data_IF_433079342410
#
_entry.id   IF_433079342410
#
_cell.length_a   1.000
_cell.length_b   1.000
_cell.length_c   1.000
_cell.angle_alpha   90.00
_cell.angle_beta   90.00
_cell.angle_gamma   90.00
#
_symmetry.space_group_name_H-M   'P 1'
#
loop_
_entity.id
_entity.type
_entity.pdbx_description
1 polymer ?
#
# COMPACT_ATOMS: atom_id res chain seq x y z
N UNK A 1 4.90 -2.41 -14.22
CA UNK A 1 3.82 -0.74 -13.82
C UNK A 1 4.05 -1.22 -12.41
N UNK A 2 4.05 0.46 -12.12
CA UNK A 2 3.66 0.93 -10.49
C UNK A 2 1.88 0.84 -10.38
N UNK A 3 0.97 0.73 -9.05
CA UNK A 3 0.07 0.67 -9.35
C UNK A 3 -0.41 1.70 -7.87
N UNK A 4 -1.69 1.78 -7.31
CA UNK A 4 -1.76 2.30 -6.45
C UNK A 4 -2.15 1.21 -5.30
N UNK A 5 -1.42 1.94 -3.90
CA UNK A 5 -1.70 0.83 -2.66
C UNK A 5 -0.34 -0.84 -2.95
N UNK A 6 0.46 -0.37 -3.93
CA UNK A 6 1.77 -1.35 -4.14
C UNK A 6 2.75 -0.63 -3.03
N UNK A 7 3.52 -1.70 -2.04
CA UNK A 7 4.36 -1.07 -0.91
C UNK A 7 5.73 -1.19 -2.00
N UNK A 8 6.64 0.31 -1.81
CA UNK A 8 7.09 0.51 -2.47
C UNK A 8 9.17 0.90 -1.45
N UNK A 9 9.75 0.56 -1.83
CA UNK A 9 10.75 1.03 -1.30
C UNK A 9 11.09 2.83 -2.27
N UNK A 10 11.43 4.22 -1.56
CA UNK A 10 12.21 5.17 -2.67
C UNK A 10 12.74 5.95 -2.20
N UNK A 11 13.86 5.75 -2.80
CA UNK A 11 15.19 7.09 -2.41
C UNK A 11 15.17 7.64 -3.42
N UNK A 12 15.56 8.93 -2.76
CA UNK A 12 16.02 10.54 -3.70
C UNK A 12 16.92 11.68 -2.66
N UNK A 13 16.33 12.87 -3.30
CA UNK A 13 16.38 14.30 -2.51
C UNK A 13 15.32 14.54 -1.87
N UNK A 14 15.39 14.78 -0.95
CA UNK A 14 14.23 15.75 -0.11
C UNK A 14 14.54 17.10 -0.71
N UNK A 15 13.33 17.95 -1.17
CA UNK A 15 13.61 19.38 -1.64
C UNK A 15 12.50 19.96 -0.59
N UNK A 16 12.74 20.97 -0.34
CA UNK A 16 11.85 22.01 0.25
C UNK A 16 11.23 23.49 -0.61
N UNK A 17 9.91 23.53 -0.96
CA UNK A 17 9.78 24.85 -1.74
C UNK A 17 8.35 25.38 -0.73
N UNK A 18 8.98 26.61 -0.82
CA UNK A 18 7.95 27.61 -0.80
C UNK A 18 7.28 28.42 -1.70
N UNK A 19 5.93 28.79 -1.49
CA UNK A 19 4.70 29.31 -2.39
C UNK A 19 3.59 29.49 -1.74
N UNK A 20 3.03 30.59 -2.22
CA UNK A 20 1.79 31.17 -1.97
C UNK A 20 0.42 31.12 -2.47
N UNK A 21 -0.36 30.01 -1.23
CA UNK A 21 -1.66 29.24 -1.93
C UNK A 21 -2.85 30.46 -2.38
N UNK A 22 -3.86 29.93 -2.82
CA UNK A 22 -4.74 31.02 -3.70
C UNK A 22 -4.86 32.05 -3.27
N UNK A 23 -4.93 32.41 -1.84
CA UNK A 23 -5.44 33.08 -0.53
C UNK A 23 -3.78 34.48 -0.47
N UNK A 24 -3.07 34.19 -0.61
CA UNK A 24 -1.48 34.73 -0.61
C UNK A 24 -1.32 34.32 0.81
N UNK A 25 -1.34 33.40 1.04
CA UNK A 25 -1.01 32.80 2.27
C UNK A 25 0.30 31.67 2.20
N UNK A 26 1.75 32.39 2.54
CA UNK A 26 2.80 31.88 2.65
C UNK A 26 2.86 30.37 2.90
N UNK A 27 3.00 29.25 2.23
CA UNK A 27 3.11 27.85 2.69
C UNK A 27 4.55 27.02 2.08
N UNK A 28 4.42 25.71 2.90
CA UNK A 28 6.17 25.13 3.09
C UNK A 28 5.35 23.46 1.93
N UNK A 29 5.96 23.64 1.30
CA UNK A 29 5.80 21.85 0.95
C UNK A 29 6.90 20.91 1.22
N UNK A 30 7.46 19.75 1.51
CA UNK A 30 8.68 18.96 1.65
C UNK A 30 8.15 17.45 0.35
N UNK A 31 9.15 17.45 -0.40
CA UNK A 31 8.85 16.67 -1.70
C UNK A 31 9.60 15.90 -1.91
N UNK A 32 9.70 14.57 -1.74
CA UNK A 32 10.59 13.70 -2.27
C UNK A 32 10.87 13.20 -3.94
N UNK A 33 11.72 13.97 -4.43
CA UNK A 33 12.41 13.66 -5.85
C UNK A 33 13.22 12.32 -5.84
N UNK A 34 12.79 11.27 -5.99
CA UNK A 34 12.92 9.91 -6.28
C UNK A 34 13.83 9.49 -7.45
N UNK A 35 14.93 9.32 -7.38
CA UNK A 35 16.27 8.69 -8.27
C UNK A 35 15.48 6.72 -8.85
N UNK A 36 15.01 6.25 -7.16
CA UNK A 36 14.86 4.94 -7.46
C UNK A 36 13.95 4.22 -6.79
N UNK A 37 12.97 3.69 -7.24
CA UNK A 37 11.65 3.21 -6.99
C UNK A 37 12.22 1.50 -6.98
N UNK A 38 12.17 1.03 -5.89
CA UNK A 38 12.10 -0.63 -5.58
C UNK A 38 10.37 -1.21 -5.12
N UNK A 39 9.75 -1.83 -5.77
CA UNK A 39 8.86 -3.07 -5.70
C UNK A 39 8.81 -3.81 -4.78
N UNK A 40 8.36 -3.20 -2.86
CA UNK A 40 8.58 -4.84 -2.06
C UNK A 40 7.54 -5.23 -2.00
N UNK A 41 7.07 -6.56 -2.93
CA UNK A 41 5.61 -7.17 -3.02
C UNK A 41 5.80 -8.32 -3.60
N UNK A 42 6.55 -9.09 -3.96
CA UNK A 42 6.06 -10.48 -4.46
C UNK A 42 5.09 -11.19 -2.99
N UNK A 43 4.76 -10.60 -1.89
CA UNK A 43 3.92 -11.52 -1.08
C UNK A 43 2.98 -11.19 -0.61
N UNK A 44 2.09 -10.09 -0.82
CA UNK A 44 0.81 -9.73 -0.59
C UNK A 44 -0.30 -10.18 -1.34
N UNK A 45 -0.20 -10.20 -2.51
CA UNK A 45 -1.12 -10.70 -3.68
C UNK A 45 -1.42 -12.15 -3.51
N UNK A 46 -0.32 -12.54 -3.56
CA UNK A 46 0.10 -14.15 -3.40
C UNK A 46 -0.78 -15.15 -1.72
N UNK A 47 -0.26 -13.89 -0.69
CA UNK A 47 -1.00 -14.29 0.50
C UNK A 47 -2.82 -14.16 0.32
N UNK A 48 -2.98 -13.40 -0.46
CA UNK A 48 -4.40 -12.77 -0.39
C UNK A 48 -5.15 -13.56 -0.95
N UNK A 49 -4.52 -14.45 -2.69
CA UNK A 49 -4.97 -15.21 -3.11
C UNK A 49 -5.17 -16.41 -2.54
N UNK A 50 -4.27 -16.69 -1.56
CA UNK A 50 -4.03 -18.07 -0.73
C UNK A 50 -5.41 -18.25 0.29
N UNK A 51 -5.34 -16.70 0.78
CA UNK A 51 -6.44 -17.12 1.99
C UNK A 51 -7.61 -16.99 1.19
N UNK A 52 -8.20 -16.24 0.24
CA UNK A 52 -9.56 -16.98 -0.32
C UNK A 52 -9.98 -18.27 -0.56
N UNK A 53 -8.78 -19.16 -1.64
CA UNK A 53 -9.10 -20.34 -1.92
C UNK A 53 -8.89 -21.02 -0.52
N UNK A 54 -8.41 -20.87 0.66
CA UNK A 54 -8.38 -21.94 1.68
C UNK A 54 -9.79 -21.08 2.59
N UNK A 55 -10.60 -20.80 2.05
CA UNK A 55 -11.90 -20.43 2.73
C UNK A 55 -13.39 -20.68 1.81
N UNK A 56 -12.73 -20.66 0.68
CA UNK A 56 -14.04 -21.97 -0.04
C UNK A 56 -13.55 -23.16 -0.13
N UNK A 57 -12.50 -23.97 0.64
CA UNK A 57 -11.90 -25.26 0.67
C UNK A 57 -12.77 -25.88 2.42
N UNK A 58 -13.26 -24.59 2.90
CA UNK A 58 -13.61 -25.64 4.32
C UNK A 58 -15.15 -26.02 4.78
N UNK A 59 -15.40 -27.48 4.84
CA UNK A 59 -16.22 -27.93 4.85
C UNK A 59 -17.14 -27.57 5.88
N UNK A 60 -18.21 -27.15 5.74
CA UNK A 60 -19.40 -26.40 6.89
C UNK A 60 -19.72 -28.39 7.77
N UNK A 61 -19.26 -28.39 8.63
CA UNK A 61 -19.50 -29.47 9.47
C UNK A 61 -20.07 -29.06 11.06
N UNK A 62 -21.11 -28.90 10.99
CA UNK A 62 -22.40 -27.97 12.20
C UNK A 62 -23.16 -28.76 12.64
N UNK A 63 -22.91 -30.43 12.04
CA UNK A 63 -23.35 -31.46 12.83
C UNK A 63 -23.40 -32.19 14.09
N UNK A 64 -22.12 -31.62 14.95
CA UNK A 64 -21.50 -32.11 16.51
C UNK A 64 -21.69 -31.53 17.31
N UNK A 65 -22.80 -30.58 17.57
CA UNK A 65 -22.71 -29.40 18.92
C UNK A 65 -23.92 -30.49 19.80
N UNK A 66 -23.97 -31.13 20.37
CA UNK A 66 -24.36 -31.21 21.52
C UNK A 66 -25.33 -30.55 22.42
N UNK A 67 -26.35 -30.58 22.82
CA UNK A 67 -27.24 -29.82 24.30
C UNK A 67 -26.83 -29.44 25.00
#
# INVERSE_FOLDING_TARGET
KLSKGQLVYASGRLVRREYDDRNGNPRESWELHADTVRLLGQGSEQRRAERRQARESAPADDEDIPF
#
